data_IF_849730658751
#
_entry.id   IF_849730658751
#
_cell.length_a   1.000
_cell.length_b   1.000
_cell.length_c   1.000
_cell.angle_alpha   90.00
_cell.angle_beta   90.00
_cell.angle_gamma   90.00
#
_symmetry.space_group_name_H-M   'P 1'
#
loop_
_entity.id
_entity.type
_entity.pdbx_description
1 polymer ?
#
# COMPACT_ATOMS: atom_id res chain seq x y z
N UNK A 1 10.47 30.06 29.95
CA UNK A 1 11.99 28.99 30.33
C UNK A 1 10.94 27.40 31.21
N UNK A 2 10.73 26.72 30.09
CA UNK A 2 10.49 25.04 30.23
C UNK A 2 10.02 24.62 28.64
N UNK A 3 10.80 24.35 27.73
CA UNK A 3 10.24 24.01 26.67
C UNK A 3 11.45 22.62 26.33
N UNK A 4 11.98 21.85 27.34
CA UNK A 4 12.69 20.73 27.22
C UNK A 4 12.38 19.39 27.68
N UNK A 5 11.55 19.16 27.59
CA UNK A 5 10.62 17.93 28.92
C UNK A 5 9.78 16.83 28.25
N UNK A 6 9.40 17.31 26.40
CA UNK A 6 8.41 16.41 26.07
C UNK A 6 9.06 15.28 25.09
N UNK A 7 10.42 15.58 24.55
CA UNK A 7 11.20 14.87 23.55
C UNK A 7 11.51 13.21 24.56
N UNK A 8 11.49 13.11 25.96
CA UNK A 8 12.20 12.02 26.59
C UNK A 8 11.38 11.30 26.59
N UNK A 9 10.00 10.95 26.37
CA UNK A 9 8.85 9.56 26.39
C UNK A 9 9.10 8.78 25.52
N UNK A 10 9.53 8.76 24.40
CA UNK A 10 9.19 8.02 23.38
C UNK A 10 10.38 7.00 23.46
N UNK A 11 11.27 6.81 24.06
CA UNK A 11 12.12 6.43 24.45
C UNK A 11 12.56 5.29 25.66
N UNK A 12 11.41 5.20 26.21
CA UNK A 12 11.61 4.80 27.85
C UNK A 12 10.80 3.21 27.17
N UNK A 13 10.03 2.24 26.21
CA UNK A 13 9.85 0.84 26.01
C UNK A 13 10.76 0.33 25.40
N UNK A 14 11.83 0.41 25.35
CA UNK A 14 12.76 -0.73 24.32
C UNK A 14 13.98 -1.17 25.20
N UNK A 15 13.53 -1.91 26.82
CA UNK A 15 14.46 -1.85 27.31
C UNK A 15 13.80 -3.25 27.89
N UNK A 16 12.83 -4.26 27.68
CA UNK A 16 12.63 -5.40 28.46
C UNK A 16 12.23 -6.49 27.33
N UNK A 17 13.39 -6.92 26.57
CA UNK A 17 12.89 -7.98 25.43
C UNK A 17 14.74 -8.75 25.57
N UNK A 18 14.69 -9.93 26.07
CA UNK A 18 15.97 -10.27 26.20
C UNK A 18 15.92 -11.02 25.01
N UNK A 19 17.54 -11.41 24.55
CA UNK A 19 18.37 -12.32 23.71
C UNK A 19 17.62 -13.39 23.08
N UNK A 20 16.35 -12.79 21.86
CA UNK A 20 16.46 -14.05 21.15
C UNK A 20 17.01 -13.40 19.56
N UNK A 21 17.72 -14.47 19.04
CA UNK A 21 18.45 -13.83 17.44
C UNK A 21 17.17 -13.98 16.59
N UNK A 22 17.14 -12.58 16.21
CA UNK A 22 15.68 -11.82 15.39
C UNK A 22 16.89 -11.96 14.15
N UNK A 23 16.11 -12.55 13.30
CA UNK A 23 17.06 -12.79 11.72
C UNK A 23 16.19 -11.81 11.01
N UNK A 24 16.87 -10.40 10.56
CA UNK A 24 15.49 -9.42 10.27
C UNK A 24 14.86 -10.11 8.82
N UNK A 25 13.64 -9.29 8.58
CA UNK A 25 12.92 -9.77 7.26
C UNK A 25 13.36 -9.12 6.25
N UNK A 26 13.99 -10.30 5.40
CA UNK A 26 14.13 -9.78 4.08
C UNK A 26 13.14 -8.96 2.91
N UNK A 27 13.34 -7.88 3.47
CA UNK A 27 12.69 -7.05 2.21
C UNK A 27 12.22 -7.52 1.26
N UNK A 28 10.43 -7.99 0.98
CA UNK A 28 9.81 -8.83 0.06
C UNK A 28 10.61 -8.33 -0.82
N UNK A 29 11.87 -9.19 -1.65
CA UNK A 29 12.80 -8.98 -2.86
C UNK A 29 11.82 -9.48 -3.87
N UNK A 30 11.61 -9.29 -5.50
CA UNK A 30 10.83 -10.08 -6.19
C UNK A 30 11.79 -11.71 -6.03
N UNK A 31 9.98 -12.14 -6.17
CA UNK A 31 9.92 -13.72 -5.58
C UNK A 31 10.94 -13.94 -7.39
N UNK A 32 11.75 -14.73 -6.91
CA UNK A 32 12.80 -15.56 -7.82
C UNK A 32 14.04 -14.25 -8.97
N UNK A 33 15.09 -14.23 -8.06
CA UNK A 33 16.54 -14.58 -8.90
C UNK A 33 16.66 -15.91 -8.98
N UNK A 34 17.31 -16.33 -10.11
CA UNK A 34 17.22 -17.94 -9.93
C UNK A 34 18.62 -18.23 -8.82
N UNK A 35 17.93 -19.16 -8.03
CA UNK A 35 19.54 -19.05 -7.01
C UNK A 35 20.66 -19.82 -7.75
N UNK A 36 21.59 -19.01 -6.79
CA UNK A 36 22.99 -20.50 -7.57
C UNK A 36 22.49 -21.21 -6.20
N UNK A 37 23.06 -22.62 -6.54
CA UNK A 37 22.80 -23.51 -5.91
C UNK A 37 23.88 -23.51 -4.51
N UNK A 38 23.28 -23.03 -3.09
CA UNK A 38 23.80 -22.91 -2.29
C UNK A 38 24.17 -24.16 -0.96
N UNK A 39 25.25 -24.47 -0.68
CA UNK A 39 25.70 -25.55 -0.07
C UNK A 39 24.66 -26.12 0.64
N UNK A 40 24.63 -27.89 1.06
CA UNK A 40 23.57 -28.84 1.78
C UNK A 40 23.74 -28.15 2.93
N UNK A 41 22.82 -27.40 3.57
CA UNK A 41 21.70 -27.03 4.86
C UNK A 41 20.44 -27.75 4.64
N UNK A 42 21.00 -28.90 6.02
CA UNK A 42 20.20 -29.90 6.46
C UNK A 42 18.56 -29.76 5.91
N UNK A 43 18.34 -30.97 5.55
CA UNK A 43 16.75 -30.71 5.28
C UNK A 43 15.73 -30.46 5.68
N UNK A 44 15.50 -29.58 6.63
CA UNK A 44 14.21 -28.74 6.97
C UNK A 44 12.83 -29.82 6.23
N UNK A 45 12.15 -30.39 6.91
CA UNK A 45 10.85 -30.35 6.27
C UNK A 45 10.21 -29.21 6.33
N UNK A 46 8.72 -29.45 5.59
CA UNK A 46 7.71 -28.27 5.25
C UNK A 46 7.56 -27.55 6.31
N UNK A 47 6.98 -26.81 6.75
CA UNK A 47 7.10 -25.55 7.73
C UNK A 47 5.53 -25.77 8.13
N UNK A 48 4.99 -26.05 8.85
CA UNK A 48 3.41 -26.50 9.52
C UNK A 48 2.93 -25.16 9.84
N UNK A 49 3.46 -24.29 10.41
CA UNK A 49 2.76 -22.92 10.79
C UNK A 49 4.42 -21.85 11.34
N UNK A 50 3.51 -20.75 10.86
CA UNK A 50 4.71 -19.64 11.79
C UNK A 50 3.96 -18.97 12.14
N UNK A 51 4.59 -17.42 12.84
CA UNK A 51 3.91 -16.21 13.65
C UNK A 51 5.16 -15.35 13.42
N UNK A 52 4.65 -14.28 12.82
CA UNK A 52 5.32 -13.11 12.58
C UNK A 52 4.76 -12.56 13.51
N UNK A 53 5.31 -11.16 13.78
CA UNK A 53 4.86 -10.07 14.32
C UNK A 53 6.09 -8.23 13.84
N UNK A 54 4.74 -7.25 13.68
CA UNK A 54 5.38 -6.30 13.34
C UNK A 54 4.53 -5.09 14.52
N UNK A 55 5.12 -3.75 14.61
CA UNK A 55 4.77 -2.63 14.99
C UNK A 55 5.41 -1.70 14.26
N UNK A 56 4.65 -0.50 13.56
CA UNK A 56 5.29 0.48 13.43
C UNK A 56 4.28 1.85 14.06
N UNK A 57 5.59 2.89 14.01
CA UNK A 57 4.82 4.19 14.03
C UNK A 57 5.31 5.38 13.09
N UNK A 58 5.22 6.17 12.62
CA UNK A 58 5.00 7.43 12.33
C UNK A 58 4.47 8.77 12.67
N UNK A 59 5.35 9.36 13.05
CA UNK A 59 5.43 10.70 13.36
C UNK A 59 5.89 11.72 12.20
N UNK A 60 4.30 12.50 12.05
CA UNK A 60 4.34 13.36 10.55
C UNK A 60 4.48 14.91 11.32
N UNK A 61 4.93 15.82 10.59
CA UNK A 61 5.06 16.99 10.84
C UNK A 61 5.12 18.17 9.44
N UNK A 62 4.10 19.17 9.42
CA UNK A 62 4.51 20.12 8.44
C UNK A 62 4.32 21.24 9.29
N UNK A 63 5.10 22.57 8.81
CA UNK A 63 5.17 23.30 9.10
C UNK A 63 4.03 24.40 8.28
N UNK A 64 4.12 25.64 8.36
CA UNK A 64 3.07 26.50 7.69
C UNK A 64 3.25 26.75 6.42
N UNK A 65 3.07 27.23 5.44
CA UNK A 65 2.47 27.37 4.09
C UNK A 65 1.67 28.83 3.56
N UNK A 66 1.55 28.52 2.43
CA UNK A 66 1.07 29.39 1.31
C UNK A 66 -0.50 29.15 1.24
N UNK A 67 -1.65 29.83 1.85
CA UNK A 67 -2.70 29.12 1.29
C UNK A 67 -3.81 30.56 1.90
N UNK A 68 -4.08 31.43 0.56
CA UNK A 68 -5.22 32.36 0.56
C UNK A 68 -6.39 32.16 1.15
N UNK A 69 -6.35 31.13 1.24
CA UNK A 69 -8.13 30.48 1.64
C UNK A 69 -8.18 28.98 2.30
N UNK A 70 -8.76 28.60 2.55
CA UNK A 70 -9.56 27.05 3.03
C UNK A 70 -10.77 27.18 3.45
N UNK A 71 -10.83 25.41 2.33
CA UNK A 71 -12.18 25.12 2.14
C UNK A 71 -12.43 24.03 3.00
N UNK A 72 -13.78 22.97 3.31
CA UNK A 72 -13.61 22.26 4.31
C UNK A 72 -12.64 20.84 4.23
N UNK A 73 -12.42 20.41 2.71
CA UNK A 73 -11.26 19.43 2.97
C UNK A 73 -9.65 19.93 2.22
N UNK A 74 -9.54 21.50 3.15
CA UNK A 74 -8.64 21.68 2.80
C UNK A 74 -7.20 21.48 3.72
N UNK A 75 -6.21 20.97 3.45
CA UNK A 75 -4.76 21.12 4.46
C UNK A 75 -4.93 22.26 5.18
N UNK A 76 -4.97 22.40 6.11
CA UNK A 76 -4.59 23.74 7.09
C UNK A 76 -2.99 24.44 7.00
N UNK A 77 -3.11 25.42 6.95
CA UNK A 77 -2.11 26.19 6.35
C UNK A 77 -0.87 26.53 7.30
N UNK A 78 -1.19 26.28 8.90
CA UNK A 78 -0.79 26.32 10.47
C UNK A 78 -0.18 24.49 10.55
N UNK A 79 0.90 24.51 11.33
CA UNK A 79 1.88 23.50 12.01
C UNK A 79 1.11 22.42 12.43
N UNK A 80 1.05 21.10 11.86
CA UNK A 80 0.20 19.75 11.98
C UNK A 80 1.44 18.88 12.76
N UNK A 81 1.01 18.64 13.40
CA UNK A 81 1.71 16.90 13.93
C UNK A 81 0.70 15.69 14.22
N UNK A 82 0.90 14.49 13.29
CA UNK A 82 -0.10 13.62 13.90
C UNK A 82 1.55 12.17 14.20
N UNK A 83 0.37 11.62 14.35
CA UNK A 83 1.14 9.45 14.93
C UNK A 83 0.50 8.94 14.51
N UNK A 84 0.68 7.74 13.28
CA UNK A 84 0.31 6.60 13.26
C UNK A 84 0.60 5.76 14.18
N UNK A 85 -0.20 4.85 14.38
CA UNK A 85 0.26 3.06 15.53
C UNK A 85 -0.27 2.20 14.70
N UNK A 86 0.17 1.38 13.81
CA UNK A 86 0.12 -0.30 13.33
C UNK A 86 0.53 -1.06 14.09
N UNK A 87 0.35 -2.43 14.38
CA UNK A 87 0.74 -3.53 15.34
C UNK A 87 -0.11 -4.81 14.68
N UNK A 88 0.66 -5.53 13.40
CA UNK A 88 -0.14 -6.89 13.41
C UNK A 88 0.81 -8.08 13.97
N UNK A 89 -0.07 -8.98 13.85
CA UNK A 89 0.06 -10.80 14.47
C UNK A 89 0.22 -11.57 12.79
N UNK A 90 0.86 -12.04 12.57
CA UNK A 90 0.74 -12.86 11.15
C UNK A 90 0.91 -14.16 11.26
N UNK A 91 -0.27 -15.06 11.15
CA UNK A 91 -0.02 -16.23 11.59
C UNK A 91 -0.66 -17.05 10.50
N UNK A 92 0.46 -17.73 10.03
CA UNK A 92 0.17 -18.84 8.74
C UNK A 92 0.68 -20.28 9.14
N UNK A 93 -0.87 -21.06 8.77
CA UNK A 93 -0.80 -22.44 9.29
C UNK A 93 -1.03 -23.55 7.37
N UNK A 94 -0.53 -24.86 7.58
CA UNK A 94 -0.43 -25.16 6.39
C UNK A 94 -1.59 -26.53 7.20
N UNK A 95 -2.91 -26.51 6.21
CA UNK A 95 -3.73 -27.31 6.62
C UNK A 95 -3.71 -28.85 5.89
N UNK A 96 -3.02 -28.85 4.11
CA UNK A 96 -2.65 -29.63 3.47
C UNK A 96 -1.51 -28.79 2.73
N UNK A 97 -0.59 -30.30 2.20
CA UNK A 97 0.10 -30.20 1.61
C UNK A 97 0.54 -28.58 0.54
N UNK A 98 -0.83 -28.08 -0.05
CA UNK A 98 -1.10 -27.09 -0.43
C UNK A 98 -1.87 -26.25 -0.79
N UNK A 99 -2.58 -26.37 0.62
CA UNK A 99 -3.27 -25.21 1.60
C UNK A 99 -2.82 -24.91 2.70
N UNK A 100 -3.49 -23.50 2.39
CA UNK A 100 -2.65 -22.79 3.32
C UNK A 100 -3.80 -21.80 4.03
N UNK A 101 -4.12 -21.56 5.60
CA UNK A 101 -4.50 -20.39 6.24
C UNK A 101 -3.63 -19.34 6.82
N UNK A 102 -3.83 -17.90 6.60
CA UNK A 102 -3.68 -17.08 6.88
C UNK A 102 -4.65 -16.28 7.75
N UNK A 103 -4.43 -15.80 9.29
CA UNK A 103 -4.88 -15.04 9.83
C UNK A 103 -3.98 -13.64 10.53
N UNK A 104 -4.40 -12.75 10.16
CA UNK A 104 -3.75 -11.72 10.80
C UNK A 104 -4.98 -10.25 11.54
N UNK A 105 -5.04 -10.45 12.94
CA UNK A 105 -5.38 -9.11 13.49
C UNK A 105 -4.63 -8.50 14.21
N UNK A 106 -4.72 -6.96 13.86
CA UNK A 106 -4.49 -5.70 13.47
C UNK A 106 -4.85 -4.83 14.39
N UNK A 107 -4.35 -4.06 15.63
CA UNK A 107 -4.25 -3.01 15.88
C UNK A 107 -3.86 -1.83 14.39
N UNK A 108 -4.71 -0.77 14.50
CA UNK A 108 -4.02 0.68 13.84
C UNK A 108 -5.48 1.79 14.33
N UNK A 109 -4.40 2.82 14.20
CA UNK A 109 -4.69 4.09 14.80
C UNK A 109 -3.56 5.58 14.28
N UNK A 110 -4.05 6.19 13.99
CA UNK A 110 -3.73 7.94 13.18
C UNK A 110 -5.02 8.80 12.81
N UNK A 111 -4.50 9.90 12.74
CA UNK A 111 -5.96 10.79 12.67
C UNK A 111 -5.44 11.30 11.42
N UNK A 112 -3.75 11.84 10.47
CA UNK A 112 -3.61 12.14 9.75
C UNK A 112 -3.62 13.91 9.86
N UNK A 113 -2.63 14.71 8.89
CA UNK A 113 -3.39 15.88 8.79
C UNK A 113 -4.52 16.45 7.87
N UNK A 114 -5.38 17.15 8.96
CA UNK A 114 -6.19 18.02 8.75
C UNK A 114 -7.59 16.85 8.69
N UNK A 115 -7.36 15.83 9.02
CA UNK A 115 -8.08 14.38 9.40
C UNK A 115 -8.17 13.92 7.99
N UNK A 116 -6.97 13.27 7.11
CA UNK A 116 -6.18 13.06 6.06
C UNK A 116 -6.75 13.84 4.76
N UNK A 117 -7.23 15.01 4.54
CA UNK A 117 -7.51 16.17 3.74
C UNK A 117 -6.86 16.84 3.09
N UNK A 118 -7.14 17.53 2.11
CA UNK A 118 -6.45 18.89 0.78
C UNK A 118 -4.92 18.10 0.98
N UNK A 119 -4.63 16.78 0.48
CA UNK A 119 -3.59 16.12 -0.28
C UNK A 119 -4.34 14.75 -1.43
N UNK A 120 -4.24 15.51 -2.55
CA UNK A 120 -4.71 14.22 -3.34
C UNK A 120 -3.93 12.93 -3.18
N UNK A 121 -2.29 12.99 -2.45
CA UNK A 121 -1.29 12.05 -2.59
C UNK A 121 -1.11 11.77 -1.14
N UNK A 122 -1.67 11.86 -0.21
CA UNK A 122 -1.60 11.37 1.32
C UNK A 122 0.01 10.84 1.75
N UNK A 123 0.82 11.62 2.71
CA UNK A 123 2.07 11.72 2.73
C UNK A 123 2.24 10.18 3.68
N UNK A 124 1.01 9.54 4.45
CA UNK A 124 1.45 8.48 5.22
C UNK A 124 0.29 7.16 5.29
N UNK A 125 0.88 6.06 4.28
CA UNK A 125 0.13 4.85 4.10
C UNK A 125 -0.21 4.18 4.99
N UNK A 126 0.09 4.77 6.39
CA UNK A 126 -0.48 4.11 7.61
C UNK A 126 -1.46 4.33 8.09
N UNK A 127 -2.15 4.99 7.52
CA UNK A 127 -3.32 5.87 7.91
C UNK A 127 -4.34 5.76 7.28
N UNK A 128 -5.86 5.51 7.72
CA UNK A 128 -6.87 5.22 7.02
C UNK A 128 -7.42 6.26 7.42
N UNK A 129 -8.03 6.80 6.06
CA UNK A 129 -8.84 7.83 6.06
C UNK A 129 -10.06 8.50 6.95
N UNK A 130 -10.65 7.55 7.77
CA UNK A 130 -11.18 7.57 8.73
C UNK A 130 -10.96 7.03 10.21
N UNK A 131 -9.94 7.00 10.79
CA UNK A 131 -9.02 6.40 11.36
C UNK A 131 -9.67 7.00 12.73
N UNK A 132 -9.67 6.16 13.61
CA UNK A 132 -9.68 6.54 15.07
C UNK A 132 -8.51 7.23 15.04
N UNK A 133 -8.38 8.08 15.75
CA UNK A 133 -7.15 8.46 16.81
C UNK A 133 -6.64 7.62 17.67
N UNK A 134 -7.62 6.80 18.33
CA UNK A 134 -7.37 5.76 19.21
C UNK A 134 -7.08 4.54 18.34
N UNK A 135 -5.99 3.54 18.51
CA UNK A 135 -6.03 2.58 18.15
C UNK A 135 -6.58 1.68 18.20
N UNK A 136 -7.83 0.85 17.22
CA UNK A 136 -8.57 -0.26 17.27
C UNK A 136 -8.42 -1.77 16.70
N UNK A 137 -8.38 -2.64 17.56
CA UNK A 137 -8.23 -3.97 16.94
C UNK A 137 -9.47 -4.62 15.79
N UNK A 138 -8.85 -5.05 14.71
CA UNK A 138 -9.96 -5.55 13.58
C UNK A 138 -9.05 -6.41 13.16
N UNK A 139 -9.93 -7.16 12.14
CA UNK A 139 -9.40 -8.60 11.18
C UNK A 139 -9.15 -7.99 10.25
N UNK A 140 -7.42 -7.84 10.14
CA UNK A 140 -7.34 -7.25 8.57
C UNK A 140 -7.01 -8.05 7.54
N UNK A 141 -6.05 -10.24 8.21
CA UNK A 141 -6.35 -10.81 6.70
C UNK A 141 -7.19 -11.95 7.47
N UNK A 142 -7.80 -12.88 6.52
CA UNK A 142 -8.20 -14.30 6.74
C UNK A 142 -8.82 -15.20 5.60
N UNK A 143 -7.84 -15.53 5.40
CA UNK A 143 -8.04 -16.15 4.02
C UNK A 143 -7.60 -17.57 4.11
N UNK A 144 -7.96 -18.62 2.75
CA UNK A 144 -7.72 -19.48 2.32
C UNK A 144 -6.62 -19.27 1.41
N UNK A 145 -5.95 -20.25 0.80
CA UNK A 145 -5.34 -20.21 -0.23
C UNK A 145 -4.67 -21.82 -0.24
N UNK A 146 -5.15 -22.23 -1.60
CA UNK A 146 -4.56 -23.19 -2.13
C UNK A 146 -3.72 -23.47 -3.48
N UNK A 147 -2.93 -24.10 -3.64
CA UNK A 147 -2.06 -24.55 -4.91
C UNK A 147 -2.28 -25.73 -5.85
N UNK A 148 -2.68 -25.72 -6.88
CA UNK A 148 -3.05 -25.91 -7.88
C UNK A 148 -1.77 -26.62 -8.57
N UNK A 149 -0.73 -27.56 -8.35
CA UNK A 149 0.49 -27.14 -9.03
C UNK A 149 0.37 -28.41 -10.70
N UNK A 150 0.86 -27.64 -11.57
CA UNK A 150 1.35 -29.07 -12.94
C UNK A 150 2.74 -28.32 -13.69
N UNK A 151 3.51 -29.58 -13.77
CA UNK A 151 4.76 -29.87 -13.88
C UNK A 151 5.33 -30.41 -12.73
N UNK A 152 6.22 -30.97 -12.82
CA UNK A 152 7.66 -31.24 -12.22
C UNK A 152 8.22 -30.09 -11.19
N UNK A 153 8.71 -28.90 -11.60
CA UNK A 153 9.47 -28.36 -10.98
C UNK A 153 8.79 -27.45 -9.90
N UNK A 154 9.95 -27.51 -8.89
CA UNK A 154 9.39 -26.91 -7.71
C UNK A 154 10.46 -25.43 -7.31
N UNK A 155 10.34 -24.64 -6.96
CA UNK A 155 10.88 -23.84 -6.23
C UNK A 155 11.13 -23.57 -4.31
N UNK A 156 11.94 -23.71 -3.91
CA UNK A 156 11.57 -22.90 -2.49
C UNK A 156 11.49 -21.53 -1.94
N UNK A 157 10.36 -21.92 -0.95
CA UNK A 157 10.05 -20.84 0.01
C UNK A 157 10.85 -20.72 1.24
N UNK A 158 11.54 -19.34 1.25
CA UNK A 158 11.88 -19.08 2.79
C UNK A 158 10.17 -19.26 3.60
N UNK A 159 10.72 -18.92 4.97
CA UNK A 159 9.93 -18.52 6.05
C UNK A 159 9.56 -17.01 6.54
N UNK A 160 8.23 -16.79 5.96
CA UNK A 160 7.88 -15.19 5.90
C UNK A 160 6.75 -14.57 6.46
N UNK A 161 6.14 -13.15 6.26
CA UNK A 161 4.54 -12.72 6.82
C UNK A 161 4.29 -13.47 5.34
N UNK A 162 2.69 -13.95 6.30
CA UNK A 162 1.72 -14.60 5.27
C UNK A 162 2.28 -16.34 4.46
N UNK A 163 3.66 -16.48 4.48
CA UNK A 163 4.41 -17.48 3.59
C UNK A 163 5.00 -18.30 4.39
N UNK A 164 4.65 -19.61 4.43
CA UNK A 164 5.56 -21.09 4.92
C UNK A 164 7.18 -21.47 3.99
N UNK A 165 7.82 -21.73 4.88
CA UNK A 165 8.87 -22.71 4.46
C UNK A 165 8.68 -23.80 3.87
N UNK A 166 8.80 -23.81 2.64
CA UNK A 166 9.06 -25.30 1.78
C UNK A 166 8.97 -25.06 0.33
N UNK A 167 8.93 -26.42 -0.13
CA UNK A 167 8.52 -26.37 -1.58
C UNK A 167 7.30 -26.05 -2.42
N UNK A 168 7.54 -24.91 -3.57
CA UNK A 168 5.79 -24.78 -3.82
C UNK A 168 6.00 -25.15 -5.74
N UNK A 169 5.47 -25.36 -6.45
CA UNK A 169 5.24 -25.94 -7.54
C UNK A 169 5.63 -24.47 -8.49
N UNK A 170 6.71 -24.42 -9.22
CA UNK A 170 6.88 -23.05 -10.10
C UNK A 170 5.31 -22.40 -11.06
N UNK A 171 5.01 -24.19 -11.80
CA UNK A 171 4.08 -24.23 -12.60
C UNK A 171 2.70 -24.18 -11.82
N UNK A 172 1.64 -23.14 -11.57
CA UNK A 172 0.86 -23.28 -10.54
C UNK A 172 -0.69 -22.50 -10.64
N UNK A 173 -1.65 -22.92 -10.58
CA UNK A 173 -2.79 -21.88 -10.02
C UNK A 173 -3.01 -22.18 -8.87
N UNK A 174 -3.47 -21.10 -8.64
CA UNK A 174 -4.18 -20.26 -7.22
C UNK A 174 -5.12 -20.00 -7.17
N UNK A 175 -5.58 -20.19 -5.79
CA UNK A 175 -7.18 -19.66 -5.54
C UNK A 175 -6.74 -19.01 -4.43
N UNK A 176 -7.19 -18.01 -3.56
CA UNK A 176 -7.22 -17.55 -2.23
C UNK A 176 -8.61 -16.36 -2.36
N UNK A 177 -8.99 -17.19 -1.16
CA UNK A 177 -10.98 -16.74 -0.77
C UNK A 177 -10.40 -16.54 0.36
N UNK A 178 -11.64 -15.32 1.00
CA UNK A 178 -11.68 -14.71 2.03
C UNK A 178 -11.54 -13.40 2.77
N UNK A 179 -10.93 -12.65 3.51
CA UNK A 179 -10.82 -11.17 3.48
C UNK A 179 -8.77 -11.20 3.45
N UNK A 180 -8.49 -10.13 2.78
CA UNK A 180 -7.34 -9.71 2.18
C UNK A 180 -7.08 -8.31 1.80
N UNK A 181 -6.31 -7.48 1.46
CA UNK A 181 -5.67 -6.19 1.23
C UNK A 181 -5.94 -6.53 -0.66
N UNK A 182 -6.84 -6.42 -1.45
CA UNK A 182 -6.25 -6.48 -3.10
C UNK A 182 -4.88 -5.93 -3.37
N UNK A 183 -4.22 -5.08 -2.69
CA UNK A 183 -2.94 -5.05 -3.20
C UNK A 183 -1.80 -5.91 -2.46
N UNK A 184 -2.25 -6.96 -1.69
CA UNK A 184 -1.44 -7.87 -1.89
C UNK A 184 -0.80 -8.87 -2.80
N UNK A 185 -1.88 -8.75 -3.75
CA UNK A 185 -2.15 -9.40 -5.00
C UNK A 185 -1.57 -9.11 -6.32
N UNK A 186 -2.02 -8.05 -6.45
CA UNK A 186 -1.91 -6.90 -7.61
C UNK A 186 -1.25 -5.43 -7.21
N UNK A 187 -0.45 -4.62 -8.44
CA UNK A 187 0.10 -3.43 -8.68
C UNK A 187 1.64 -3.77 -7.50
N UNK A 188 2.06 -5.42 -7.30
CA UNK A 188 3.14 -5.51 -6.17
C UNK A 188 4.72 -4.99 -6.97
N UNK A 189 5.27 -4.51 -6.42
CA UNK A 189 6.80 -3.96 -6.79
C UNK A 189 7.71 -3.82 -5.34
N UNK A 190 8.37 -4.52 -6.18
CA UNK A 190 10.04 -4.78 -4.74
C UNK A 190 10.47 -3.58 -3.98
N UNK A 191 10.09 -2.54 -4.79
CA UNK A 191 10.95 -1.18 -4.63
C UNK A 191 9.81 -0.05 -4.08
N UNK A 192 8.38 -0.29 -3.93
CA UNK A 192 7.53 0.65 -3.62
C UNK A 192 6.38 -0.18 -3.37
N UNK A 193 6.00 -0.99 -2.04
CA UNK A 193 4.59 -1.26 -1.94
C UNK A 193 4.35 -0.97 -0.97
N UNK A 194 4.89 -1.35 0.42
CA UNK A 194 4.95 -1.21 1.87
C UNK A 194 5.17 -0.28 2.73
N UNK A 195 4.40 0.58 3.10
CA UNK A 195 5.02 2.00 3.78
C UNK A 195 5.57 1.77 5.26
N UNK A 196 5.65 0.73 6.18
CA UNK A 196 6.33 0.58 6.68
C UNK A 196 7.64 0.08 6.88
N UNK A 197 8.26 -0.05 5.19
CA UNK A 197 9.66 -0.02 5.08
C UNK A 197 9.86 0.48 3.85
N UNK A 198 9.57 1.29 3.40
CA UNK A 198 9.89 1.48 1.70
C UNK A 198 9.21 3.04 2.11
N UNK A 199 8.48 3.57 0.53
CA UNK A 199 8.24 5.08 0.42
C UNK A 199 6.94 5.19 0.87
N UNK A 200 6.20 6.47 2.17
CA UNK A 200 5.21 6.67 2.48
C UNK A 200 3.77 6.89 2.06
N UNK A 201 4.45 7.89 0.65
CA UNK A 201 3.30 8.61 -0.11
C UNK A 201 2.42 7.68 -0.78
N UNK A 202 0.98 7.57 -0.47
CA UNK A 202 -0.44 6.58 -1.34
C UNK A 202 0.30 6.10 -2.56
N UNK A 203 0.50 7.75 -3.43
CA UNK A 203 0.41 7.40 -4.56
C UNK A 203 1.55 7.20 -5.20
N UNK A 204 3.03 6.51 -4.23
CA UNK A 204 4.34 6.32 -4.33
C UNK A 204 4.03 4.80 -4.47
N UNK A 205 3.23 4.18 -3.13
CA UNK A 205 3.36 3.04 -2.89
C UNK A 205 2.84 1.98 -3.56
N UNK A 206 1.12 2.69 -4.12
CA UNK A 206 0.45 1.97 -5.37
C UNK A 206 0.19 2.90 -6.11
N UNK A 207 -0.28 1.96 -7.47
CA UNK A 207 -0.95 3.01 -8.50
C UNK A 207 -1.80 4.09 -7.80
N UNK A 208 -1.52 5.20 -7.43
CA UNK A 208 -2.88 5.85 -6.89
C UNK A 208 -4.28 6.30 -7.74
N UNK A 209 -3.92 6.22 -9.46
CA UNK A 209 -4.84 6.33 -10.13
C UNK A 209 -6.08 4.79 -10.35
N UNK A 210 -5.95 3.36 -9.32
CA UNK A 210 -6.70 2.75 -8.99
C UNK A 210 -6.93 2.76 -7.86
N UNK A 211 -8.50 3.74 -7.94
CA UNK A 211 -9.29 2.97 -6.88
C UNK A 211 -9.56 1.55 -6.42
N UNK A 212 -8.86 0.92 -5.54
CA UNK A 212 -9.09 -0.58 -5.02
C UNK A 212 -10.03 -0.93 -4.49
N UNK A 213 -11.03 -1.66 -4.59
CA UNK A 213 -12.39 -2.40 -3.48
C UNK A 213 -11.32 -2.36 -1.98
N UNK A 214 -11.77 -1.31 -1.06
CA UNK A 214 -11.50 -1.55 0.36
C UNK A 214 -12.40 -1.28 1.11
N UNK A 215 -12.62 -1.57 2.22
CA UNK A 215 -12.86 -0.88 3.37
C UNK A 215 -12.16 0.00 3.99
N UNK A 216 -12.65 1.19 5.05
CA UNK A 216 -12.03 2.32 5.21
C UNK A 216 -10.96 2.11 5.86
N UNK A 217 -10.31 0.65 6.10
CA UNK A 217 -8.89 0.19 6.64
C UNK A 217 -7.66 -0.64 5.64
N UNK A 218 -8.49 -0.31 4.16
CA UNK A 218 -7.88 -1.17 3.11
C UNK A 218 -8.07 -2.39 2.75
N UNK A 219 -8.67 -3.50 3.28
CA UNK A 219 -9.03 -4.38 3.41
C UNK A 219 -10.20 -5.02 2.57
N UNK A 220 -10.39 -5.98 1.69
CA UNK A 220 -11.68 -6.34 1.49
C UNK A 220 -12.22 -7.95 1.49
N UNK A 221 -13.64 -8.55 0.98
CA UNK A 221 -13.41 -9.96 1.30
C UNK A 221 -13.88 -10.27 -0.35
N UNK A 222 -13.31 -11.23 -0.87
CA UNK A 222 -13.36 -11.67 -2.00
C UNK A 222 -12.63 -13.21 -2.97
N UNK A 223 -12.23 -13.12 -3.84
CA UNK A 223 -11.23 -14.33 -4.54
C UNK A 223 -10.38 -13.95 -5.37
N UNK A 224 -9.16 -13.92 -5.36
CA UNK A 224 -8.17 -14.03 -6.40
C UNK A 224 -7.67 -15.59 -6.80
N UNK A 225 -7.10 -14.90 -8.42
CA UNK A 225 -6.99 -16.63 -8.77
C UNK A 225 -5.67 -15.95 -9.59
N UNK A 226 -4.79 -16.89 -9.41
CA UNK A 226 -3.45 -16.77 -9.87
C UNK A 226 -3.09 -17.91 -11.18
N UNK A 227 -2.36 -17.53 -12.27
CA UNK A 227 -2.04 -18.70 -13.07
C UNK A 227 -0.68 -18.10 -13.25
N UNK A 228 0.33 -18.79 -12.34
CA UNK A 228 2.13 -18.56 -12.09
C UNK A 228 2.74 -19.63 -13.50
N UNK A 229 3.35 -19.10 -14.21
CA UNK A 229 4.18 -19.66 -14.61
C UNK A 229 6.09 -19.31 -14.20
N UNK A 230 7.00 -19.64 -15.23
CA UNK A 230 8.45 -19.37 -14.70
C UNK A 230 8.23 -17.77 -15.02
N UNK A 231 7.86 -17.52 -16.14
CA UNK A 231 8.20 -15.96 -17.01
C UNK A 231 6.94 -15.32 -16.38
N UNK A 232 5.41 -15.59 -16.52
CA UNK A 232 4.38 -14.80 -16.26
C UNK A 232 4.08 -14.77 -15.30
N UNK A 233 3.24 -14.06 -14.64
CA UNK A 233 1.62 -14.89 -13.83
C UNK A 233 0.42 -13.63 -14.43
N UNK A 234 -0.79 -14.37 -14.66
CA UNK A 234 -2.05 -14.22 -14.81
C UNK A 234 -3.02 -13.83 -13.25
N UNK A 235 -3.20 -12.82 -13.38
CA UNK A 235 -4.16 -12.38 -11.93
C UNK A 235 -5.46 -12.08 -12.21
N UNK A 236 -6.56 -12.55 -11.50
CA UNK A 236 -7.76 -11.86 -11.62
C UNK A 236 -8.30 -12.42 -10.49
N UNK A 237 -8.96 -10.72 -9.85
CA UNK A 237 -10.02 -10.95 -8.90
C UNK A 237 -11.22 -10.50 -8.82
N UNK A 238 -12.10 -11.30 -8.00
CA UNK A 238 -13.28 -10.21 -7.69
C UNK A 238 -13.52 -10.17 -6.21
N UNK A 239 -14.07 -8.54 -5.96
CA UNK A 239 -14.23 -8.46 -4.47
C UNK A 239 -15.09 -7.36 -4.15
N UNK A 240 -15.50 -7.50 -2.93
CA UNK A 240 -16.29 -6.44 -2.76
C UNK A 240 -16.32 -4.87 -2.28
N UNK A 241 -17.15 -4.24 -2.57
CA UNK A 241 -17.20 -2.70 -2.09
C UNK A 241 -17.89 -2.00 -0.98
N UNK A 242 -17.46 -1.56 -0.42
CA UNK A 242 -17.69 -0.78 0.16
C UNK A 242 -19.13 -0.10 0.10
N UNK A 243 -20.08 0.23 1.14
CA UNK A 243 -21.29 0.34 0.97
C UNK A 243 -21.63 1.88 0.55
N UNK A 244 -20.43 2.79 0.89
CA UNK A 244 -20.18 3.95 0.74
C UNK A 244 -18.43 4.40 0.30
N UNK A 245 -18.47 5.41 0.01
CA UNK A 245 -17.11 5.80 -0.05
C UNK A 245 -16.49 5.53 1.19
N UNK A 246 -14.82 5.04 1.35
CA UNK A 246 -14.62 4.74 2.74
C UNK A 246 -15.26 4.42 3.93
N UNK A 247 -16.29 3.55 3.43
CA UNK A 247 -17.15 2.88 4.70
C UNK A 247 -16.54 1.71 5.29
N UNK A 248 -16.60 1.24 6.37
CA UNK A 248 -16.36 0.09 7.27
C UNK A 248 -17.36 -0.75 6.40
N UNK A 249 -18.89 -0.52 6.11
CA UNK A 249 -19.21 -1.63 5.64
C UNK A 249 -19.74 -2.04 4.21
N UNK A 250 -19.28 -3.90 3.83
CA UNK A 250 -19.28 -3.90 2.47
C UNK A 250 -20.69 -3.66 2.04
N UNK A 251 -21.12 -3.65 0.44
CA UNK A 251 -22.76 -3.60 0.06
C UNK A 251 -22.82 -5.41 0.01
N UNK A 252 -24.01 -5.74 0.25
CA UNK A 252 -24.47 -7.08 0.30
C UNK A 252 -24.75 -7.14 -1.49
N UNK A 253 -25.04 -6.66 -2.51
CA UNK A 253 -25.10 -6.85 -3.62
C UNK A 253 -24.31 -7.03 -4.09
N UNK A 254 -23.87 -8.28 -4.02
CA UNK A 254 -22.48 -8.76 -4.92
C UNK A 254 -22.20 -8.72 -5.90
N UNK A 255 -23.57 -9.03 -6.83
CA UNK A 255 -23.99 -8.85 -8.33
C UNK A 255 -23.76 -7.46 -9.05
N UNK A 256 -24.36 -6.54 -7.87
CA UNK A 256 -24.26 -5.12 -8.63
C UNK A 256 -23.32 -3.95 -8.23
N UNK A 257 -22.29 -4.70 -6.81
CA UNK A 257 -21.55 -4.05 -6.43
C UNK A 257 -20.68 -4.58 -5.99
N UNK A 258 -19.07 -4.73 -6.97
CA UNK A 258 -18.23 -4.93 -6.64
C UNK A 258 -16.69 -4.57 -7.73
N UNK A 259 -15.56 -5.17 -7.38
CA UNK A 259 -14.11 -4.34 -8.41
C UNK A 259 -13.97 -5.63 -8.71
N UNK A 260 -13.87 -5.89 -10.01
CA UNK A 260 -12.84 -6.94 -10.52
C UNK A 260 -11.50 -6.17 -11.00
N UNK A 261 -10.47 -6.89 -11.07
CA UNK A 261 -9.19 -6.18 -11.50
C UNK A 261 -8.25 -7.47 -12.15
N UNK A 262 -8.02 -7.16 -13.32
CA UNK A 262 -7.09 -8.41 -13.98
C UNK A 262 -5.74 -7.81 -14.00
N UNK A 263 -4.53 -8.34 -14.14
CA UNK A 263 -3.14 -8.26 -14.01
C UNK A 263 -2.36 -9.44 -14.85
N UNK A 264 -1.35 -8.75 -16.19
CA UNK A 264 -0.50 -9.58 -16.25
C UNK A 264 0.73 -9.36 -15.86
N UNK A 265 2.00 -10.01 -15.39
CA UNK A 265 3.25 -9.78 -15.26
C UNK A 265 4.09 -10.32 -16.02
N UNK A 266 4.86 -9.50 -16.66
CA UNK A 266 5.92 -10.57 -17.13
C UNK A 266 7.34 -10.56 -16.44
N UNK A 267 8.19 -11.20 -16.07
CA UNK A 267 9.19 -11.36 -15.36
C UNK A 267 10.13 -11.69 -16.15
N UNK A 268 11.62 -10.95 -16.47
CA UNK A 268 12.60 -11.10 -17.06
C UNK A 268 13.74 -10.61 -16.55
N UNK A 269 15.13 -11.21 -17.30
CA UNK A 269 15.93 -11.07 -16.68
C UNK A 269 17.13 -9.96 -17.63
N UNK A 270 17.57 -9.09 -17.05
CA UNK A 270 18.75 -7.72 -17.84
C UNK A 270 19.94 -7.91 -17.55
N UNK A 271 20.33 -8.20 -17.94
CA UNK A 271 22.51 -8.09 -17.45
C UNK A 271 22.51 -8.85 -16.11
N UNK A 272 21.62 -9.78 -16.37
CA UNK A 272 21.38 -11.07 -14.91
C UNK A 272 20.89 -10.14 -13.72
N UNK A 273 20.12 -9.28 -13.97
CA UNK A 273 19.54 -8.90 -12.83
C UNK A 273 18.15 -8.90 -13.15
N UNK A 274 17.08 -9.75 -12.18
CA UNK A 274 15.20 -9.51 -12.27
C UNK A 274 14.93 -8.06 -12.47
N UNK A 275 13.76 -8.63 -13.33
CA UNK A 275 12.76 -7.19 -13.55
C UNK A 275 11.79 -7.87 -13.78
N UNK A 276 10.59 -7.08 -13.70
CA UNK A 276 8.79 -7.57 -14.17
C UNK A 276 8.52 -5.91 -14.59
N UNK A 277 7.37 -5.82 -15.36
CA UNK A 277 6.68 -5.21 -15.99
C UNK A 277 5.16 -5.77 -15.82
N UNK A 278 4.43 -5.34 -14.87
CA UNK A 278 2.51 -5.33 -14.72
C UNK A 278 1.55 -4.32 -15.64
N UNK A 279 1.02 -4.89 -15.80
CA UNK A 279 0.19 -4.35 -16.49
C UNK A 279 -1.36 -4.66 -15.86
N UNK A 280 -2.43 -3.75 -15.27
CA UNK A 280 -3.38 -3.98 -14.39
C UNK A 280 -4.18 -3.02 -15.34
N UNK A 281 -5.55 -3.71 -15.34
CA UNK A 281 -6.94 -3.17 -15.58
C UNK A 281 -7.85 -3.56 -14.42
N UNK A 282 -9.22 -2.19 -13.98
CA UNK A 282 -9.75 -2.70 -13.65
C UNK A 282 -11.26 -1.98 -13.75
N UNK A 283 -12.16 -3.02 -13.59
CA UNK A 283 -13.50 -1.96 -13.29
C UNK A 283 -14.13 -2.38 -11.76
N UNK A 284 -15.38 -1.00 -11.06
CA UNK A 284 -15.50 -1.00 -9.91
C UNK A 284 -16.99 -0.83 -10.64
N UNK A 285 -18.15 -1.36 -9.35
CA UNK A 285 -19.11 -1.07 -9.50
C UNK A 285 -19.92 -0.79 -8.50
N UNK A 286 -19.67 0.24 -7.75
CA UNK A 286 -20.42 0.60 -6.05
C UNK A 286 -21.57 1.67 -6.50
N UNK A 287 -21.51 2.20 -5.01
CA UNK A 287 -22.92 2.89 -4.80
C UNK A 287 -22.42 4.39 -5.26
N UNK A 288 -21.60 5.19 -5.69
CA UNK A 288 -20.73 6.42 -6.69
C UNK A 288 -21.60 7.18 -6.95
N UNK A 289 -21.38 8.52 -7.00
CA UNK A 289 -22.24 9.84 -7.42
C UNK A 289 -21.64 9.81 -9.14
N UNK A 290 -21.66 10.47 -10.22
CA UNK A 290 -20.83 11.38 -11.16
C UNK A 290 -20.86 12.64 -10.99
N UNK A 291 -19.76 13.39 -11.13
CA UNK A 291 -19.55 14.60 -11.47
C UNK A 291 -19.98 15.55 -12.27
N UNK A 292 -20.10 14.99 -13.51
CA UNK A 292 -20.96 15.93 -14.44
C UNK A 292 -22.66 15.90 -13.95
N UNK A 293 -22.95 14.81 -13.78
CA UNK A 293 -24.60 15.14 -13.25
C UNK A 293 -24.66 16.00 -11.94
N UNK A 294 -23.81 15.98 -11.08
CA UNK A 294 -23.41 16.28 -10.16
C UNK A 294 -23.17 18.54 -10.56
N UNK A 295 -22.74 18.32 -11.09
CA UNK A 295 -22.60 19.92 -11.73
C UNK A 295 -23.71 20.58 -12.66
N UNK A 296 -24.39 19.45 -13.25
CA UNK A 296 -25.63 19.73 -13.88
C UNK A 296 -26.64 20.26 -13.02
N UNK A 297 -26.91 18.99 -11.93
CA UNK A 297 -27.78 19.49 -10.72
C UNK A 297 -27.29 20.61 -10.03
N UNK A 298 -26.44 21.31 -9.50
CA UNK A 298 -25.80 22.61 -9.18
C UNK A 298 -26.37 24.00 -10.08
N UNK A 299 -26.05 23.58 -11.55
CA UNK A 299 -26.28 24.59 -12.47
C UNK A 299 -27.65 25.20 -12.04
N UNK A 300 -28.48 24.23 -11.62
CA UNK A 300 -29.98 24.06 -11.64
C UNK A 300 -30.44 24.76 -10.57
N UNK A 301 -30.14 24.47 -9.20
CA UNK A 301 -30.50 24.61 -7.87
C UNK A 301 -29.50 25.76 -7.58
N UNK A 302 -28.68 26.33 -8.28
CA UNK A 302 -27.84 27.65 -7.59
C UNK A 302 -26.97 26.97 -6.25
N UNK A 303 -26.72 26.30 -6.46
CA UNK A 303 -26.06 25.60 -4.85
C UNK A 303 -24.55 24.90 -5.32
N UNK A 304 -23.68 25.12 -4.61
CA UNK A 304 -22.46 24.07 -4.68
C UNK A 304 -22.93 22.73 -5.23
N UNK A 305 -22.06 22.20 -6.22
CA UNK A 305 -21.99 20.56 -6.44
C UNK A 305 -22.21 19.83 -5.46
N UNK A 306 -22.31 18.58 -5.35
CA UNK A 306 -22.51 17.75 -4.31
C UNK A 306 -22.47 16.10 -5.04
N UNK A 307 -21.48 15.62 -5.10
CA UNK A 307 -21.48 14.14 -6.07
C UNK A 307 -22.57 13.36 -5.22
N UNK A 308 -22.58 13.31 -4.17
CA UNK A 308 -23.33 12.17 -3.80
C UNK A 308 -25.03 12.49 -3.95
N UNK A 309 -25.35 13.35 -4.41
CA UNK A 309 -26.68 13.61 -4.51
C UNK A 309 -26.78 12.66 -5.80
N UNK A 310 -25.84 12.65 -6.66
CA UNK A 310 -26.07 11.67 -7.77
C UNK A 310 -25.90 9.87 -7.56
N UNK A 311 -25.39 9.35 -6.38
CA UNK A 311 -25.25 8.27 -6.42
C UNK A 311 -26.15 6.98 -6.46
N UNK A 312 -25.56 5.93 -7.37
CA UNK A 312 -26.48 5.09 -8.26
C UNK A 312 -25.72 3.69 -7.50
N UNK A 313 -26.35 2.18 -7.80
CA UNK A 313 -26.04 1.15 -7.45
C UNK A 313 -25.39 0.98 -8.72
N UNK A 314 -24.48 0.50 -8.52
CA UNK A 314 -23.93 0.34 -9.89
C UNK A 314 -23.17 0.92 -10.55
N UNK A 315 -22.76 1.97 -10.13
CA UNK A 315 -22.26 2.97 -11.04
C UNK A 315 -20.90 2.45 -11.30
N UNK A 316 -20.24 2.40 -12.53
CA UNK A 316 -19.03 2.33 -13.17
C UNK A 316 -17.67 3.05 -12.99
N UNK A 317 -16.30 2.79 -12.23
CA UNK A 317 -15.47 3.50 -12.36
C UNK A 317 -14.33 2.34 -13.19
N UNK A 318 -13.37 2.47 -13.84
CA UNK A 318 -12.61 1.50 -14.73
C UNK A 318 -11.36 2.90 -14.81
N UNK A 319 -10.33 1.67 -15.22
CA UNK A 319 -9.02 2.05 -15.33
C UNK A 319 -7.99 1.07 -15.53
N UNK A 320 -7.13 1.49 -15.67
CA UNK A 320 -5.33 0.61 -15.85
C UNK A 320 -4.54 1.36 -15.48
N UNK A 321 -3.23 0.50 -15.45
CA UNK A 321 -1.94 0.72 -14.85
C UNK A 321 -0.45 0.27 -15.69
N UNK A 322 0.09 0.48 -15.70
CA UNK A 322 1.33 -0.02 -15.66
C UNK A 322 2.67 -0.18 -14.48
N UNK A 323 3.01 -0.96 -14.14
CA UNK A 323 4.10 -0.70 -13.55
C UNK A 323 5.39 -1.60 -13.63
N UNK A 324 6.60 -1.13 -13.55
CA UNK A 324 7.61 -1.52 -14.15
C UNK A 324 8.77 -1.65 -13.09
N UNK A 325 9.61 -2.74 -12.74
CA UNK A 325 9.95 -2.25 -12.19
C UNK A 325 11.95 -3.25 -12.21
N UNK A 326 13.29 -2.89 -12.30
CA UNK A 326 14.55 -3.42 -12.63
C UNK A 326 15.32 -3.18 -11.59
N UNK A 327 16.02 -4.58 -10.73
CA UNK A 327 17.31 -4.61 -10.10
C UNK A 327 18.53 -3.73 -10.84
N UNK A 328 19.37 -3.30 -10.23
CA UNK A 328 20.65 -2.74 -10.78
C UNK A 328 21.68 -3.42 -9.83
N UNK A 329 22.54 -4.82 -10.42
CA UNK A 329 23.03 -5.10 -9.58
C UNK A 329 22.50 -6.01 -8.25
N UNK A 330 22.92 -5.82 -7.42
CA UNK A 330 22.44 -6.30 -6.00
C UNK A 330 21.77 -5.39 -5.09
N UNK A 331 22.30 -3.95 -5.57
CA UNK A 331 22.36 -3.15 -3.85
C UNK A 331 21.88 -2.20 -4.89
N UNK A 332 20.84 -1.70 -5.86
CA UNK A 332 19.87 -0.79 -6.52
C UNK A 332 18.57 -1.04 -7.32
N UNK A 333 17.42 -0.66 -7.65
CA UNK A 333 16.17 -1.19 -7.82
C UNK A 333 15.92 0.31 -8.49
N UNK A 334 15.15 0.46 -9.63
CA UNK A 334 14.64 1.63 -10.26
C UNK A 334 13.34 0.60 -10.53
N UNK A 335 12.09 1.74 -10.53
CA UNK A 335 10.87 1.32 -10.81
C UNK A 335 10.04 3.01 -11.20
N UNK A 336 9.12 2.49 -11.75
CA UNK A 336 8.05 3.12 -12.89
C UNK A 336 6.43 3.07 -12.52
N UNK A 337 5.66 3.95 -12.30
CA UNK A 337 4.32 3.63 -12.46
C UNK A 337 3.55 4.41 -13.52
N UNK A 338 2.71 4.21 -14.32
CA UNK A 338 1.82 5.06 -15.01
C UNK A 338 0.13 4.58 -14.52
N UNK A 339 -0.70 5.13 -14.58
CA UNK A 339 -1.48 5.13 -13.82
C UNK A 339 -2.91 6.07 -14.87
N UNK A 340 -4.09 5.68 -14.90
CA UNK A 340 -4.95 6.66 -15.83
C UNK A 340 -6.26 5.40 -15.19
N UNK A 341 -7.54 6.92 -14.65
CA UNK A 341 -9.03 6.17 -14.78
C UNK A 341 -9.76 7.44 -15.40
N UNK A 342 -11.18 6.51 -15.67
CA UNK A 342 -12.28 7.60 -16.23
C UNK A 342 -12.22 8.78 -15.56
N UNK A 343 -12.21 9.19 -14.51
CA UNK A 343 -11.89 10.25 -13.33
C UNK A 343 -13.83 10.86 -13.67
N UNK A 344 -14.81 10.27 -13.87
CA UNK A 344 -16.03 10.84 -14.26
C UNK A 344 -16.57 11.03 -12.62
N UNK A 345 -16.39 9.08 -11.83
CA UNK A 345 -17.17 9.48 -10.52
C UNK A 345 -16.38 9.22 -9.30
N UNK A 346 -17.40 9.42 -8.46
CA UNK A 346 -16.87 9.74 -7.38
C UNK A 346 -15.13 8.38 -6.53
N UNK A 347 -14.70 8.88 -6.13
CA UNK A 347 -13.20 7.45 -5.83
C UNK A 347 -13.84 7.43 -4.82
N UNK A 348 -13.77 6.24 -4.60
CA UNK A 348 -14.91 5.39 -2.95
C UNK A 348 -13.52 4.89 -2.40
N UNK A 349 -12.28 5.08 -2.46
CA UNK A 349 -11.70 4.05 -1.17
C UNK A 349 -10.52 3.87 -1.17
N UNK A 350 -9.43 4.60 -2.19
CA UNK A 350 -8.30 4.74 -2.57
C UNK A 350 -7.90 6.52 -2.13
N UNK A 351 -7.31 7.21 -3.39
CA UNK A 351 -6.82 8.17 -3.50
C UNK A 351 -7.90 9.00 -4.82
N UNK A 352 -7.88 10.32 -4.98
CA UNK A 352 -8.02 11.51 -5.35
C UNK A 352 -7.51 11.73 -7.20
N UNK A 353 -6.78 10.68 -7.29
CA UNK A 353 -5.97 10.76 -8.54
C UNK A 353 -6.58 10.32 -9.97
N UNK A 354 -7.00 10.54 -11.19
CA UNK A 354 -7.19 10.12 -12.03
C UNK A 354 -6.03 10.21 -12.81
N UNK A 355 -4.82 10.44 -13.05
CA UNK A 355 -3.66 10.40 -13.52
C UNK A 355 -2.60 10.34 -12.76
N UNK A 356 -1.99 9.37 -12.68
CA UNK A 356 -0.53 8.57 -12.34
C UNK A 356 0.50 8.64 -13.27
N UNK A 357 1.90 9.22 -12.78
CA UNK A 357 3.11 9.29 -13.19
C UNK A 357 4.00 9.07 -12.46
N UNK A 358 4.86 7.79 -11.56
CA UNK A 358 5.53 8.08 -10.60
C UNK A 358 7.19 6.59 -11.00
N UNK A 359 7.96 7.52 -10.17
CA UNK A 359 9.02 6.86 -10.70
C UNK A 359 10.30 7.16 -9.72
N UNK A 360 11.41 6.05 -9.32
CA UNK A 360 12.36 6.57 -8.19
C UNK A 360 13.11 4.80 -8.25
N UNK A 361 14.29 5.62 -7.13
CA UNK A 361 15.25 4.38 -6.99
C UNK A 361 15.50 4.20 -5.36
N UNK A 362 16.03 2.89 -5.14
CA UNK A 362 16.02 2.50 -3.80
C UNK A 362 17.22 1.76 -3.80
N UNK A 363 17.97 1.88 -2.77
CA UNK A 363 19.69 1.79 -3.08
C UNK A 363 19.68 1.04 -1.37
N UNK A 364 20.37 -0.19 -1.33
CA UNK A 364 20.78 -0.89 -0.11
C UNK A 364 22.06 0.29 0.31
N UNK A 365 21.90 0.13 1.43
CA UNK A 365 23.82 0.65 2.69
C UNK A 365 25.31 -0.16 2.16
N UNK A 366 24.95 -1.15 1.09
CA UNK A 366 26.10 -2.14 0.96
C UNK A 366 27.53 -0.99 0.93
N UNK A 367 27.51 0.23 0.08
CA UNK A 367 28.15 0.77 -0.52
C UNK A 367 28.90 1.83 0.69
N UNK A 368 27.78 2.03 1.58
CA UNK A 368 28.72 2.98 2.80
C UNK A 368 28.88 1.62 4.02
N UNK A 369 28.74 0.44 3.84
CA UNK A 369 29.45 -0.74 5.27
C UNK A 369 27.83 -0.17 6.17
N UNK A 370 26.69 -0.22 5.73
CA UNK A 370 25.50 -0.76 6.01
C UNK A 370 24.66 -1.77 5.52
N UNK A 371 24.87 -2.99 4.86
CA UNK A 371 24.26 -3.51 4.19
C UNK A 371 22.78 -3.47 4.27
N UNK A 372 22.36 -3.47 5.52
CA UNK A 372 20.69 -3.92 6.19
C UNK A 372 19.84 -2.19 6.26
N UNK A 373 20.33 -1.04 5.70
CA UNK A 373 20.29 0.17 6.01
C UNK A 373 19.82 0.08 4.25
N UNK A 374 18.87 1.15 3.85
CA UNK A 374 17.92 1.16 2.90
C UNK A 374 17.78 2.93 2.45
N UNK A 375 17.93 3.36 1.38
CA UNK A 375 17.97 4.89 0.76
C UNK A 375 17.15 4.91 -0.29
N UNK A 376 15.48 5.56 -0.41
CA UNK A 376 15.06 5.66 -1.97
C UNK A 376 14.89 7.16 -2.03
N UNK A 377 14.77 7.45 -2.97
CA UNK A 377 14.26 9.12 -3.75
C UNK A 377 12.88 8.33 -4.81
N UNK A 378 11.98 9.21 -5.07
CA UNK A 378 10.68 9.52 -5.87
C UNK A 378 10.27 10.64 -6.22
N UNK A 379 9.44 10.52 -7.32
CA UNK A 379 8.60 11.37 -7.64
C UNK A 379 7.61 11.16 -8.40
N UNK A 380 6.40 11.83 -7.78
CA UNK A 380 5.15 11.62 -8.40
C UNK A 380 4.54 12.62 -8.91
N UNK A 381 3.52 12.61 -9.97
CA UNK A 381 3.15 13.61 -10.67
C UNK A 381 1.83 13.30 -10.99
N UNK A 382 0.61 13.55 -10.33
CA UNK A 382 -0.81 13.19 -10.22
C UNK A 382 -1.58 14.29 -10.70
N UNK A 383 -3.22 13.92 -11.29
CA UNK A 383 -3.81 15.00 -12.15
C UNK A 383 -5.04 14.57 -12.11
N UNK A 384 -6.16 15.08 -12.73
CA UNK A 384 -7.34 15.03 -12.77
C UNK A 384 -7.79 15.41 -13.77
N UNK A 385 -9.24 14.71 -14.35
CA UNK A 385 -10.03 14.52 -15.28
C UNK A 385 -10.52 16.13 -15.56
N UNK A 386 -10.97 16.34 -17.04
CA UNK A 386 -11.66 17.67 -17.14
C UNK A 386 -12.94 17.97 -16.13
N UNK A 387 -13.88 16.79 -15.94
CA UNK A 387 -14.94 17.15 -15.27
C UNK A 387 -14.47 17.07 -13.52
N UNK A 388 -13.73 16.19 -13.31
CA UNK A 388 -13.37 16.36 -11.88
C UNK A 388 -12.60 17.40 -11.36
N UNK A 389 -12.16 18.31 -12.48
CA UNK A 389 -11.23 19.63 -12.37
C UNK A 389 -13.07 20.61 -12.11
N UNK A 390 -13.44 20.26 -13.16
CA UNK A 390 -14.95 21.66 -13.19
C UNK A 390 -15.67 21.36 -11.67
N UNK A 391 -15.80 20.39 -10.97
CA UNK A 391 -16.30 19.98 -9.86
C UNK A 391 -15.82 20.76 -8.93
N UNK A 392 -13.99 20.61 -8.60
CA UNK A 392 -13.92 21.40 -7.61
C UNK A 392 -13.42 22.31 -7.80
N UNK A 393 -13.54 22.92 -9.06
CA UNK A 393 -13.86 24.30 -9.16
C UNK A 393 -14.70 24.84 -9.34
N UNK A 394 -16.15 24.08 -9.33
CA UNK A 394 -17.17 24.80 -8.66
C UNK A 394 -17.38 25.10 -7.28
N UNK A 395 -16.87 24.33 -6.46
CA UNK A 395 -16.79 24.15 -4.76
C UNK A 395 -17.18 22.57 -4.45
N UNK A 396 -17.17 21.88 -5.31
CA UNK A 396 -17.37 20.66 -4.98
C UNK A 396 -16.54 19.87 -3.76
N UNK A 397 -16.66 18.68 -2.90
CA UNK A 397 -16.32 18.30 -1.96
C UNK A 397 -15.72 16.67 -2.82
N UNK A 398 -14.87 15.99 -3.09
CA UNK A 398 -14.13 15.28 -3.52
C UNK A 398 -13.70 14.15 -1.68
N UNK A 399 -13.08 12.75 -2.47
CA UNK A 399 -12.94 11.86 -1.34
C UNK A 399 -12.26 12.45 -0.67
N UNK A 400 -10.71 12.97 -0.89
CA UNK A 400 -10.08 13.74 -0.08
C UNK A 400 -9.70 15.39 -0.25
N UNK A 401 -10.33 15.77 -0.98
CA UNK A 401 -9.79 17.04 -1.07
C UNK A 401 -11.29 17.71 -1.92
N UNK A 402 -10.97 19.51 -1.68
CA UNK A 402 -12.53 20.27 -1.87
C UNK A 402 -11.74 21.58 -0.99
N UNK A 403 -11.28 22.63 -1.45
CA UNK A 403 -10.61 23.90 -1.36
C UNK A 403 -11.33 25.04 -1.30
N UNK A 404 -13.12 24.48 -2.08
CA UNK A 404 -14.18 25.22 -2.01
C UNK A 404 -13.89 26.41 -3.51
N UNK A 405 -12.48 26.47 -4.21
CA UNK A 405 -12.49 26.44 -5.62
C UNK A 405 -11.08 26.27 -5.87
N UNK A 406 -10.74 26.14 -7.12
CA UNK A 406 -9.47 25.31 -7.75
C UNK A 406 -9.12 26.60 -8.26
N UNK A 407 -7.65 26.80 -8.49
CA UNK A 407 -6.61 26.92 -9.61
C UNK A 407 -5.94 26.11 -10.11
N UNK A 408 -6.29 24.90 -11.34
CA UNK A 408 -6.08 23.85 -11.02
C UNK A 408 -4.25 23.93 -11.64
N UNK A 409 -3.69 22.83 -11.29
CA UNK A 409 -2.12 22.68 -11.72
C UNK A 409 -2.17 21.03 -11.25
N UNK A 410 -1.54 20.19 -12.04
CA UNK A 410 -1.36 18.62 -11.25
C UNK A 410 -0.57 19.06 -9.94
N UNK A 411 -0.57 17.87 -8.65
CA UNK A 411 0.22 18.03 -7.87
C UNK A 411 1.39 17.13 -8.25
N UNK A 412 2.45 17.20 -7.12
CA UNK A 412 4.00 16.98 -7.29
C UNK A 412 4.46 16.87 -6.53
N UNK A 413 4.51 15.27 -5.85
CA UNK A 413 5.63 15.20 -4.60
C UNK A 413 6.78 13.99 -4.81
N UNK A 414 7.25 15.25 -4.03
CA UNK A 414 9.07 14.68 -4.31
C UNK A 414 9.08 13.82 -3.08
N UNK A 415 9.94 12.47 -2.82
CA UNK A 415 9.92 12.05 -1.40
C UNK A 415 11.28 11.66 -1.41
N UNK A 416 11.93 11.27 0.05
CA UNK A 416 13.53 10.60 -0.38
C UNK A 416 13.44 10.51 1.34
N UNK A 417 13.81 9.12 1.49
CA UNK A 417 13.94 8.49 2.73
C UNK A 417 15.04 7.96 3.27
N UNK A 418 15.59 7.74 4.41
CA UNK A 418 16.59 6.80 4.93
C UNK A 418 16.45 5.71 5.94
N UNK A 419 16.30 4.34 6.04
CA UNK A 419 16.14 3.91 6.99
C UNK A 419 17.30 2.88 7.33
N UNK A 420 17.33 3.15 8.58
CA UNK A 420 18.50 2.58 9.57
C UNK A 420 18.41 1.62 10.35
N UNK A 421 18.87 0.34 9.82
CA UNK A 421 18.86 -1.17 11.44
C UNK A 421 19.40 -0.43 12.31
N UNK A 422 18.76 -0.10 13.36
CA UNK A 422 18.97 0.32 14.78
C UNK A 422 19.78 -1.12 15.49
N UNK A 423 18.74 -2.13 15.35
CA UNK A 423 19.22 -3.67 15.87
C UNK A 423 18.36 -4.83 15.00
N UNK A 424 18.75 -6.05 15.23
CA UNK A 424 17.99 -6.86 14.10
C UNK A 424 16.22 -6.62 14.54
N UNK A 425 16.04 -6.21 13.52
CA UNK A 425 14.15 -6.49 13.46
C UNK A 425 13.61 -5.16 14.40
N UNK A 426 14.52 -4.00 14.58
CA UNK A 426 14.60 -2.52 14.55
C UNK A 426 15.12 -1.60 13.34
N UNK A 427 14.40 -1.08 12.97
CA UNK A 427 14.59 -0.13 11.76
C UNK A 427 13.71 1.38 12.14
N UNK A 428 15.01 2.33 11.88
CA UNK A 428 14.20 3.96 12.49
C UNK A 428 14.81 4.57 10.99
N UNK A 429 13.60 5.36 10.31
CA UNK A 429 13.59 5.29 8.96
C UNK A 429 13.46 7.54 9.25
N UNK A 430 14.19 7.85 8.75
CA UNK A 430 13.95 9.89 8.25
C UNK A 430 13.02 9.60 6.83
N UNK A 431 12.27 10.75 6.63
CA UNK A 431 11.63 10.81 5.84
C UNK A 431 11.10 12.19 5.05
N UNK A 432 11.59 12.55 3.72
CA UNK A 432 11.23 13.87 3.54
C UNK A 432 10.51 13.92 2.37
N UNK A 433 8.96 14.64 2.28
CA UNK A 433 8.38 15.04 1.29
C UNK A 433 8.14 16.60 1.03
N UNK A 434 8.29 16.79 0.00
CA UNK A 434 7.80 18.36 -0.94
C UNK A 434 6.61 17.92 -1.60
N UNK A 435 5.57 18.69 -1.31
CA UNK A 435 4.12 18.37 -2.04
C UNK A 435 4.12 20.25 -2.85
N UNK A 436 3.71 20.09 -4.42
CA UNK A 436 3.81 20.62 -4.37
C UNK A 436 2.36 20.92 -5.18
N UNK A 437 1.36 21.88 -4.59
CA UNK A 437 0.15 22.37 -5.99
C UNK A 437 -0.76 21.09 -5.04
N UNK A 438 -0.50 21.00 -3.43
CA UNK A 438 -1.48 20.54 -2.79
C UNK A 438 -3.05 20.30 -2.97
N UNK A 439 -3.61 18.76 -3.12
CA UNK A 439 -5.42 19.08 -3.43
C UNK A 439 -5.12 19.91 -5.19
N UNK A 440 -4.17 19.87 -5.93
CA UNK A 440 -4.25 20.56 -7.48
C UNK A 440 -4.11 21.93 -7.45
N UNK A 441 -4.01 22.71 -6.13
CA UNK A 441 -4.50 23.94 -6.52
C UNK A 441 -3.05 24.64 -6.04
N UNK A 442 -2.51 25.37 -7.49
CA UNK A 442 -1.23 26.35 -7.44
C UNK A 442 -1.38 27.51 -6.18
N UNK A 443 -2.73 27.71 -6.05
CA UNK A 443 -2.78 29.00 -5.01
C UNK A 443 -2.06 28.46 -3.65
N UNK A 444 -1.99 27.67 -3.43
CA UNK A 444 -1.57 26.76 -1.68
C UNK A 444 -0.72 25.54 -2.06
N UNK A 445 0.54 25.86 -0.94
CA UNK A 445 1.85 25.30 -1.01
C UNK A 445 2.75 26.08 -1.55
N UNK A 446 3.76 25.66 -1.73
CA UNK A 446 4.38 24.24 -1.44
C UNK A 446 4.65 23.88 -0.26
N UNK A 447 4.14 22.31 0.27
CA UNK A 447 4.26 21.93 1.39
C UNK A 447 5.36 21.22 1.91
N UNK A 448 6.26 21.19 3.15
CA UNK A 448 7.76 20.39 3.14
C UNK A 448 6.82 19.38 4.40
N UNK A 449 6.75 18.25 4.19
CA UNK A 449 6.44 17.47 5.59
C UNK A 449 8.02 16.77 5.66
N UNK A 450 7.97 16.22 7.34
CA UNK A 450 8.92 15.53 7.49
C UNK A 450 8.34 14.72 8.43
N UNK A 451 8.91 13.09 7.99
CA UNK A 451 8.50 11.85 8.88
C UNK A 451 9.56 11.50 9.70
N UNK A 452 9.31 10.96 10.77
CA UNK A 452 10.11 9.64 11.45
C UNK A 452 9.36 8.26 11.57
N UNK A 453 10.06 7.15 11.04
CA UNK A 453 9.46 6.13 11.49
C UNK A 453 10.05 4.76 11.91
N UNK A 454 9.68 4.00 12.96
CA UNK A 454 10.07 3.17 14.00
C UNK A 454 9.05 2.16 13.34
N UNK A 455 10.17 1.12 13.00
CA UNK A 455 9.48 -0.34 12.69
C UNK A 455 10.02 -1.39 13.27
N UNK A 456 9.34 -2.03 14.07
CA UNK A 456 10.10 -3.30 14.19
C UNK A 456 8.90 -4.81 13.90
N UNK A 457 9.96 -5.72 13.51
CA UNK A 457 9.51 -7.11 13.12
C UNK A 457 10.14 -7.82 13.41
N UNK A 458 9.90 -9.38 13.82
CA UNK A 458 10.43 -10.21 14.31
C UNK A 458 9.66 -11.70 13.68
N UNK A 459 10.17 -12.63 13.55
CA UNK A 459 8.94 -14.21 13.65
C UNK A 459 9.30 -15.40 14.74
N UNK A 460 8.61 -15.62 14.74
CA UNK A 460 8.78 -16.91 15.71
C UNK A 460 8.82 -18.24 14.79
N UNK A 461 10.04 -19.43 14.37
CA UNK A 461 9.20 -20.48 13.94
C UNK A 461 9.42 -21.85 14.62
N UNK A 462 8.49 -22.55 14.70
CA UNK A 462 7.83 -23.86 15.30
C UNK A 462 9.77 -24.52 15.58
N UNK A 463 10.24 -25.29 16.39
CA UNK A 463 11.48 -26.08 16.23
C UNK A 463 11.20 -27.44 15.39
N UNK A 464 11.71 -26.98 14.31
CA UNK A 464 12.13 -28.27 13.74
C UNK A 464 12.76 -29.11 14.01
N UNK A 465 12.78 -30.59 13.95
CA UNK A 465 13.62 -31.51 14.11
C UNK A 465 13.80 -31.47 12.71
N UNK A 466 15.36 -32.28 12.56
CA UNK A 466 16.02 -32.30 11.39
C UNK A 466 14.87 -33.91 10.88
N UNK A 467 14.82 -34.20 9.56
CA UNK A 467 14.31 -35.26 8.79
C UNK A 467 15.24 -36.61 9.01
N UNK A 468 14.64 -37.38 9.87
CA UNK A 468 15.23 -38.77 10.13
C UNK A 468 15.00 -39.39 8.98
N UNK A 469 15.62 -39.47 7.55
CA UNK A 469 15.66 -40.38 6.44
C UNK A 469 15.17 -41.86 7.24
N UNK A 470 13.67 -42.15 6.72
CA UNK A 470 14.04 -43.70 6.58
C UNK A 470 14.50 -44.16 5.92
N UNK A 471 15.54 -45.01 6.35
CA UNK A 471 15.67 -46.26 4.97
C UNK A 471 14.94 -46.93 4.79
#
# INVERSE_FOLDING_TARGET
>A
MNRGKELLFACALAAWCAAGKAQAPAAAGPETSPSQPTQAGNDIGPERWNLYYQATSIGDYHGTFTAPYTGPFSLRDYPERDVSITTTLFFTARLEPNTFLVFNPEIAGGKGFSGVNGIANPPNGEIPRVASAMPKPYLARLYAQHDFGFGKEKERQESDENQLAGERPVKRYSIYAGRFTITDFFDNNSYTHDPRTQFMAWGVMYNGAWDYPADTRGYTWGIVQELHTEKWAFRYGIVGEPKIANGSQFDRRLFRDHGQVWEVERRYLWRKSGGAIRMLAYDNRDQGGNYGEALKLAARTGTAPDVTLTDRVGTLKYGAGISFEQAIGSDAGVFARLGWNDGKTQSFAFTSIDRLASGGVAVKGTRWRRPYDTAGTSFTASGLSAVHREYLAAGGLDFLIGDGRLTYAPEYVWESYYSARVVPGLYATFDVQRDTNPAYNSDRGPVTICSVRLHMAFGVKPWQRPWRSVN
#
